data_IF_085112458693
#
_entry.id   IF_085112458693
#
_cell.length_a   1.000
_cell.length_b   1.000
_cell.length_c   1.000
_cell.angle_alpha   90.00
_cell.angle_beta   90.00
_cell.angle_gamma   90.00
#
_symmetry.space_group_name_H-M   'P 1'
#
loop_
_entity.id
_entity.type
_entity.pdbx_description
1 polymer ?
#
# COMPACT_ATOMS: atom_id res chain seq x y z
N UNK A 1 -15.18 -10.55 19.45
CA UNK A 1 -14.59 -11.19 17.63
C UNK A 1 -14.16 -12.06 18.40
N UNK A 2 -15.41 -13.47 18.18
CA UNK A 2 -14.65 -14.58 18.75
C UNK A 2 -14.43 -15.78 17.57
N UNK A 3 -14.02 -15.42 16.60
CA UNK A 3 -13.91 -16.61 15.71
C UNK A 3 -12.70 -17.65 15.59
N UNK A 4 -12.13 -17.15 16.70
CA UNK A 4 -10.67 -18.28 16.94
C UNK A 4 -11.66 -19.49 18.38
N UNK A 5 -12.48 -18.58 19.03
CA UNK A 5 -13.04 -19.80 20.05
C UNK A 5 -13.65 -20.97 19.70
N UNK A 6 -14.22 -20.43 18.21
CA UNK A 6 -15.64 -21.30 17.68
C UNK A 6 -14.54 -22.68 17.00
N UNK A 7 -13.27 -21.92 16.09
CA UNK A 7 -12.52 -23.00 15.98
C UNK A 7 -11.91 -24.07 16.71
N UNK A 8 -11.90 -23.95 18.07
CA UNK A 8 -11.64 -25.16 19.17
C UNK A 8 -13.12 -26.14 19.32
N UNK A 9 -14.16 -25.65 18.85
CA UNK A 9 -15.34 -26.15 18.86
C UNK A 9 -15.80 -27.19 17.70
N UNK A 10 -14.97 -26.80 16.70
CA UNK A 10 -15.49 -27.85 15.25
C UNK A 10 -15.10 -28.84 16.08
N UNK A 11 -16.56 -29.86 16.22
CA UNK A 11 -16.41 -30.88 16.55
C UNK A 11 -16.47 -32.39 15.17
N UNK A 12 -15.79 -32.85 15.41
CA UNK A 12 -15.94 -33.95 14.45
C UNK A 12 -16.86 -34.45 13.57
N UNK A 13 -18.45 -34.00 14.27
CA UNK A 13 -19.11 -34.36 13.32
C UNK A 13 -19.62 -33.21 12.43
N UNK A 14 -19.15 -32.06 12.70
CA UNK A 14 -19.60 -30.85 11.84
C UNK A 14 -18.94 -30.55 10.31
N UNK A 15 -18.15 -31.61 9.96
CA UNK A 15 -17.22 -32.03 8.85
C UNK A 15 -17.77 -32.35 7.77
N UNK A 16 -18.54 -32.22 6.73
CA UNK A 16 -18.93 -32.71 5.28
C UNK A 16 -18.00 -33.66 4.76
N UNK A 17 -17.67 -34.86 5.63
CA UNK A 17 -16.71 -35.82 5.35
C UNK A 17 -17.09 -35.82 3.79
N UNK A 18 -16.02 -36.55 2.56
CA UNK A 18 -16.39 -36.63 1.02
C UNK A 18 -16.45 -38.37 1.59
N UNK A 19 -17.10 -39.00 0.59
CA UNK A 19 -17.44 -40.26 0.43
C UNK A 19 -16.18 -41.59 0.36
N UNK A 20 -15.42 -40.80 -0.65
CA UNK A 20 -13.71 -41.36 -0.66
C UNK A 20 -13.00 -41.41 1.12
N UNK A 21 -13.15 -40.74 1.97
CA UNK A 21 -12.82 -40.82 3.45
C UNK A 21 -13.68 -41.23 4.37
N UNK A 22 -15.20 -41.14 4.01
CA UNK A 22 -15.74 -42.62 4.98
C UNK A 22 -15.57 -44.11 5.18
N UNK A 23 -15.31 -44.04 3.61
CA UNK A 23 -14.70 -46.09 3.51
C UNK A 23 -13.44 -45.97 3.91
N UNK A 24 -12.96 -45.02 5.17
CA UNK A 24 -11.59 -45.49 5.47
C UNK A 24 -11.20 -44.89 6.01
N UNK A 25 -10.78 -45.61 7.31
CA UNK A 25 -10.71 -44.82 8.82
C UNK A 25 -8.82 -43.75 8.42
N UNK A 26 -8.49 -44.15 7.70
CA UNK A 26 -7.10 -43.49 7.50
C UNK A 26 -7.35 -42.32 6.37
N UNK A 27 -8.72 -42.67 5.50
CA UNK A 27 -9.14 -41.38 4.87
C UNK A 27 -9.43 -40.40 5.73
N UNK A 28 -10.48 -40.48 6.58
CA UNK A 28 -10.75 -40.26 7.44
C UNK A 28 -9.94 -39.18 8.14
N UNK A 29 -9.32 -39.70 8.90
CA UNK A 29 -7.44 -39.10 9.54
C UNK A 29 -7.24 -38.27 8.43
N UNK A 30 -6.62 -38.26 7.58
CA UNK A 30 -6.24 -37.56 6.34
C UNK A 30 -7.00 -36.70 5.98
N UNK A 31 -8.40 -36.34 6.01
CA UNK A 31 -9.22 -35.66 5.58
C UNK A 31 -9.60 -34.33 6.78
N UNK A 32 -9.73 -34.83 7.93
CA UNK A 32 -9.95 -34.18 9.16
C UNK A 32 -8.27 -33.48 9.43
N UNK A 33 -7.16 -33.87 9.41
CA UNK A 33 -5.87 -33.23 9.60
C UNK A 33 -5.48 -32.26 8.50
N UNK A 34 -6.43 -32.54 7.19
CA UNK A 34 -6.08 -31.19 6.21
C UNK A 34 -6.87 -30.37 6.37
N UNK A 35 -8.36 -30.68 6.95
CA UNK A 35 -8.99 -29.56 6.97
C UNK A 35 -8.41 -28.48 8.59
N UNK A 36 -7.61 -29.24 9.21
CA UNK A 36 -7.39 -28.33 10.49
C UNK A 36 -5.88 -27.81 9.93
N UNK A 37 -5.52 -28.25 8.84
CA UNK A 37 -4.17 -27.90 8.45
C UNK A 37 -4.49 -26.64 7.69
N UNK A 38 -5.78 -26.60 6.46
CA UNK A 38 -6.30 -25.49 6.24
C UNK A 38 -6.01 -24.41 7.14
N UNK A 39 -7.33 -24.37 7.84
CA UNK A 39 -7.66 -23.01 8.77
C UNK A 39 -6.58 -22.61 9.29
N UNK A 40 -5.28 -23.30 9.95
CA UNK A 40 -3.72 -23.28 10.45
C UNK A 40 -3.39 -22.14 9.61
N UNK A 41 -3.34 -22.52 8.14
CA UNK A 41 -2.98 -22.00 7.04
C UNK A 41 -3.21 -20.18 6.63
N UNK A 42 -4.54 -20.87 6.79
CA UNK A 42 -5.51 -19.76 6.27
C UNK A 42 -5.65 -18.46 7.47
N UNK A 43 -5.49 -19.13 8.40
CA UNK A 43 -5.06 -18.04 9.71
C UNK A 43 -3.83 -17.17 9.96
N UNK A 44 -2.77 -17.95 9.13
CA UNK A 44 -1.28 -17.11 9.40
C UNK A 44 -1.54 -16.66 8.05
N UNK A 45 -1.92 -16.75 6.76
CA UNK A 45 -2.16 -15.92 5.55
C UNK A 45 -2.94 -14.68 6.28
N UNK A 46 -4.06 -14.76 6.85
CA UNK A 46 -4.60 -13.60 7.43
C UNK A 46 -4.00 -12.67 8.59
N UNK A 47 -3.11 -13.58 9.38
CA UNK A 47 -2.16 -12.25 9.92
C UNK A 47 -0.79 -12.08 9.03
N UNK A 48 -0.62 -12.39 8.28
CA UNK A 48 1.03 -12.18 7.75
C UNK A 48 0.65 -11.06 6.92
N UNK A 49 1.35 -9.77 7.10
CA UNK A 49 1.54 -8.53 6.30
C UNK A 49 3.01 -8.82 5.95
N UNK A 50 3.46 -9.39 5.58
CA UNK A 50 4.97 -8.95 4.67
C UNK A 50 4.92 -10.00 3.83
N UNK A 51 5.90 -9.89 2.73
CA UNK A 51 5.90 -10.65 1.64
C UNK A 51 6.76 -11.42 1.57
N UNK A 52 7.80 -11.61 2.41
CA UNK A 52 8.99 -12.64 2.75
C UNK A 52 8.17 -13.85 3.96
N UNK A 53 7.71 -13.43 4.69
CA UNK A 53 5.97 -14.71 5.42
C UNK A 53 6.19 -15.18 4.43
N UNK A 54 5.72 -15.32 3.26
CA UNK A 54 5.21 -16.28 2.05
C UNK A 54 6.56 -16.87 1.54
N UNK A 55 7.46 -16.39 1.55
CA UNK A 55 8.58 -16.75 0.48
C UNK A 55 8.85 -18.40 0.67
N UNK A 56 8.45 -19.40 1.82
CA UNK A 56 8.38 -20.64 1.83
C UNK A 56 7.74 -20.83 1.51
N UNK A 57 7.58 -22.09 0.94
CA UNK A 57 5.96 -22.81 0.35
C UNK A 57 5.27 -23.37 1.76
N UNK A 58 6.28 -23.78 2.55
CA UNK A 58 5.85 -24.85 4.24
C UNK A 58 5.35 -23.63 5.18
N UNK A 59 5.14 -22.71 5.02
CA UNK A 59 4.26 -21.52 6.08
C UNK A 59 2.75 -21.58 5.10
N UNK A 60 2.92 -21.92 4.11
CA UNK A 60 1.46 -21.71 3.64
C UNK A 60 0.47 -22.48 2.48
N UNK A 61 2.12 -23.64 2.18
CA UNK A 61 1.52 -24.86 1.67
C UNK A 61 0.83 -25.82 2.30
N UNK A 62 0.06 -26.57 1.71
CA UNK A 62 -0.26 -27.96 3.03
C UNK A 62 0.64 -29.37 1.59
N UNK A 63 1.64 -30.16 2.57
CA UNK A 63 2.04 -31.42 2.07
C UNK A 63 1.59 -32.36 2.05
N UNK A 64 1.11 -33.14 1.43
CA UNK A 64 0.68 -34.61 1.98
C UNK A 64 1.88 -35.24 2.52
N UNK A 65 2.81 -34.95 2.07
CA UNK A 65 4.07 -35.70 3.09
C UNK A 65 3.64 -35.47 4.77
N UNK A 66 3.62 -33.75 4.86
CA UNK A 66 3.42 -33.38 6.39
C UNK A 66 1.76 -34.20 7.22
N UNK A 67 0.85 -34.17 6.48
CA UNK A 67 -0.54 -34.81 6.87
C UNK A 67 -0.04 -36.37 6.95
N UNK A 68 0.62 -37.24 6.28
CA UNK A 68 0.57 -38.67 6.45
C UNK A 68 1.94 -38.65 7.60
N UNK A 69 2.80 -37.94 7.76
CA UNK A 69 3.30 -37.91 9.35
C UNK A 69 2.12 -37.24 10.43
N UNK A 70 1.59 -36.38 10.22
CA UNK A 70 0.51 -36.15 11.24
C UNK A 70 -0.36 -36.90 11.70
N UNK A 71 -0.54 -38.15 11.08
CA UNK A 71 -1.74 -39.13 11.06
C UNK A 71 -1.06 -40.37 11.01
N UNK A 72 0.29 -40.67 11.53
CA UNK A 72 1.28 -41.67 11.77
C UNK A 72 1.87 -42.15 10.99
N UNK A 73 1.36 -41.80 9.46
CA UNK A 73 1.65 -43.19 8.10
C UNK A 73 2.97 -42.62 7.34
N UNK A 74 3.69 -43.51 6.83
CA UNK A 74 4.37 -43.09 5.82
C UNK A 74 4.12 -41.53 5.07
N UNK A 75 5.47 -41.10 4.73
CA UNK A 75 5.21 -40.17 3.85
C UNK A 75 4.53 -39.99 2.79
N UNK A 76 4.98 -41.27 1.75
CA UNK A 76 4.26 -41.52 0.49
C UNK A 76 2.66 -42.31 0.34
N UNK A 77 2.07 -43.26 1.95
CA UNK A 77 1.52 -43.35 1.63
C UNK A 77 0.14 -42.56 1.20
N UNK A 78 -0.32 -41.54 1.52
CA UNK A 78 -1.20 -40.74 1.00
C UNK A 78 -1.69 -40.66 -0.49
N UNK A 79 -0.27 -40.34 -0.71
CA UNK A 79 0.29 -40.05 -2.61
C UNK A 79 0.11 -41.10 -3.28
N UNK A 80 0.32 -42.02 -2.87
CA UNK A 80 0.46 -43.50 -3.98
C UNK A 80 0.00 -45.02 -3.57
N UNK A 81 0.20 -45.25 -1.91
CA UNK A 81 0.11 -46.21 -1.56
C UNK A 81 -1.46 -46.70 -1.46
N UNK A 82 -2.46 -45.49 -0.61
CA UNK A 82 -3.77 -45.63 -0.61
C UNK A 82 -4.95 -45.71 -1.50
N UNK A 83 -5.64 -46.80 -1.27
CA UNK A 83 -6.37 -46.90 -2.16
C UNK A 83 -7.61 -45.31 -2.74
N UNK A 84 -7.64 -44.46 -1.55
CA UNK A 84 -8.09 -43.02 -1.79
C UNK A 84 -7.06 -42.26 -2.37
N UNK A 85 -6.08 -42.77 -2.57
CA UNK A 85 -4.91 -41.55 -3.13
C UNK A 85 -5.48 -40.66 -4.17
N UNK A 86 -5.83 -41.05 -5.65
CA UNK A 86 -6.36 -40.39 -6.27
C UNK A 86 -7.23 -39.38 -6.08
N UNK A 87 -8.08 -39.60 -4.91
CA UNK A 87 -9.32 -38.34 -4.62
C UNK A 87 -8.76 -37.20 -3.66
N UNK A 88 -7.93 -37.92 -2.76
CA UNK A 88 -7.24 -36.90 -1.99
C UNK A 88 -6.10 -36.31 -2.51
N UNK A 89 -5.67 -36.48 -3.69
CA UNK A 89 -4.18 -35.75 -4.59
C UNK A 89 -5.50 -34.61 -4.71
N UNK A 90 -6.18 -34.92 -5.25
CA UNK A 90 -7.15 -34.23 -6.29
C UNK A 90 -7.88 -32.53 -5.18
N UNK A 91 -7.97 -33.45 -3.99
CA UNK A 91 -9.06 -32.78 -2.62
C UNK A 91 -7.52 -31.92 -2.26
N UNK A 92 -6.47 -32.44 -2.23
CA UNK A 92 -5.20 -31.47 -1.35
C UNK A 92 -4.79 -30.28 -2.34
N UNK A 93 -4.93 -30.71 -3.70
CA UNK A 93 -4.92 -29.80 -4.91
C UNK A 93 -5.83 -28.38 -4.72
N UNK A 94 -6.75 -28.91 -4.66
CA UNK A 94 -7.99 -27.49 -4.71
C UNK A 94 -7.90 -26.81 -3.82
N UNK A 95 -7.98 -27.66 -2.31
CA UNK A 95 -7.52 -26.67 -1.29
C UNK A 95 -5.70 -26.13 -1.17
N UNK A 96 -4.99 -26.48 -1.76
CA UNK A 96 -3.70 -25.58 -2.15
C UNK A 96 -4.03 -24.30 -2.94
N UNK A 97 -4.91 -24.95 -3.73
CA UNK A 97 -5.50 -23.68 -4.86
C UNK A 97 -6.37 -22.69 -4.09
N UNK A 98 -7.06 -23.02 -3.15
CA UNK A 98 -7.78 -22.08 -2.72
C UNK A 98 -6.51 -20.95 -1.26
N UNK A 99 -5.64 -21.84 -0.84
CA UNK A 99 -4.44 -20.81 -0.33
C UNK A 99 -3.77 -20.29 -1.03
N UNK A 100 -3.57 -20.48 -2.11
CA UNK A 100 -2.86 -19.78 -2.91
C UNK A 100 -3.51 -18.36 -3.33
N UNK A 101 -4.91 -19.05 -3.64
CA UNK A 101 -5.90 -17.49 -3.77
C UNK A 101 -6.12 -16.64 -2.88
N UNK A 102 -6.33 -17.06 -1.52
CA UNK A 102 -6.27 -16.44 -0.34
C UNK A 102 -4.97 -15.50 -0.19
N UNK A 103 -3.78 -16.07 -0.60
CA UNK A 103 -2.09 -15.14 -0.68
C UNK A 103 -2.40 -14.76 -1.52
N UNK A 104 -2.77 -14.56 -2.38
CA UNK A 104 -2.38 -13.62 -3.39
C UNK A 104 -3.73 -12.06 -3.21
N UNK A 105 -4.15 -12.76 -2.86
CA UNK A 105 -5.97 -11.47 -2.56
C UNK A 105 -4.89 -10.82 -1.28
N UNK A 106 -4.11 -11.59 -0.27
CA UNK A 106 -4.03 -10.94 1.14
C UNK A 106 -2.38 -9.94 0.27
N UNK A 107 -1.76 -10.25 -0.19
CA UNK A 107 -0.55 -9.59 -0.65
C UNK A 107 -0.99 -8.84 -1.59
N UNK A 108 -1.93 -8.51 -2.54
CA UNK A 108 -2.91 -7.72 -3.06
C UNK A 108 -3.34 -6.67 -2.38
N UNK A 109 -4.22 -7.38 -1.09
CA UNK A 109 -4.77 -6.16 0.42
C UNK A 109 -3.77 -5.27 0.64
N UNK A 110 -2.57 -5.90 1.31
CA UNK A 110 -1.14 -5.48 1.33
C UNK A 110 -0.38 -4.78 1.02
N UNK A 111 -0.13 -5.12 -0.64
CA UNK A 111 0.44 -3.81 -1.28
C UNK A 111 -0.75 -2.29 -2.13
N UNK A 112 -1.54 -2.86 -2.00
CA UNK A 112 -2.70 -1.55 -2.21
C UNK A 112 -3.01 -0.59 -0.94
N UNK A 113 -2.62 -1.46 0.76
CA UNK A 113 -2.65 -0.52 2.16
C UNK A 113 -1.87 -0.20 2.27
N UNK A 114 -0.64 -0.72 1.88
CA UNK A 114 0.73 0.28 1.91
C UNK A 114 0.93 1.10 0.93
N UNK A 115 -0.13 1.85 0.30
CA UNK A 115 0.03 3.28 0.24
C UNK A 115 0.35 3.80 1.20
N UNK A 116 1.53 4.29 1.03
CA UNK A 116 2.76 4.60 1.35
C UNK A 116 2.70 6.48 1.86
N UNK A 117 1.34 7.03 1.35
CA UNK A 117 1.41 8.23 0.66
C UNK A 117 2.71 8.92 -0.32
N UNK A 118 3.35 10.33 0.35
CA UNK A 118 4.36 10.74 0.02
C UNK A 118 5.62 9.81 -0.43
N UNK A 119 5.68 8.29 0.83
CA UNK A 119 6.88 7.61 0.41
C UNK A 119 6.67 6.84 -0.99
N UNK A 120 5.79 7.01 -1.52
CA UNK A 120 5.68 5.51 -2.90
C UNK A 120 5.63 6.78 -3.81
N UNK A 121 6.00 7.95 -3.80
CA UNK A 121 6.82 8.91 -5.28
C UNK A 121 7.98 8.04 -4.89
N UNK A 122 8.35 8.11 -6.47
CA UNK A 122 9.75 8.19 -6.70
C UNK A 122 10.40 9.61 -6.74
N UNK A 123 11.62 9.11 -6.20
CA UNK A 123 12.77 10.25 -5.52
C UNK A 123 12.60 11.77 -6.37
N UNK A 124 12.20 11.87 -7.65
CA UNK A 124 12.39 12.35 -8.63
C UNK A 124 10.96 13.33 -8.47
N UNK A 125 9.81 12.74 -8.48
CA UNK A 125 8.39 13.13 -7.89
C UNK A 125 8.58 13.86 -6.61
N UNK A 126 9.47 13.44 -6.21
CA UNK A 126 9.70 14.28 -4.52
C UNK A 126 10.28 15.46 -4.49
N UNK A 127 11.76 15.61 -5.77
CA UNK A 127 12.77 16.57 -5.73
C UNK A 127 12.28 17.71 -6.14
N UNK A 128 11.11 17.35 -7.06
CA UNK A 128 10.53 18.66 -8.26
C UNK A 128 9.57 19.14 -7.10
N UNK A 129 8.50 18.51 -6.69
CA UNK A 129 7.73 19.30 -5.36
C UNK A 129 8.46 19.98 -4.32
N UNK A 130 9.77 19.52 -3.52
CA UNK A 130 9.98 20.35 -2.53
C UNK A 130 10.72 21.24 -3.64
N UNK A 131 11.38 21.54 -4.80
CA UNK A 131 11.63 22.48 -5.70
C UNK A 131 10.63 23.68 -5.73
N UNK A 132 9.38 23.56 -6.41
CA UNK A 132 8.21 23.81 -6.58
C UNK A 132 7.57 24.80 -5.47
N UNK A 133 7.86 23.75 -4.16
CA UNK A 133 7.26 24.50 -2.68
C UNK A 133 8.32 25.89 -2.47
N UNK A 134 9.50 25.28 -2.27
CA UNK A 134 10.71 26.61 -2.00
C UNK A 134 10.55 27.63 -2.83
N UNK A 135 10.06 27.28 -4.15
CA UNK A 135 9.92 28.80 -5.25
C UNK A 135 8.90 29.62 -4.68
N UNK A 136 7.90 28.94 -4.20
CA UNK A 136 6.80 29.69 -4.21
C UNK A 136 6.20 30.27 -2.78
N UNK A 137 7.19 29.52 -2.20
CA UNK A 137 7.57 30.11 -0.29
C UNK A 137 8.81 31.46 -0.31
N UNK A 138 9.37 31.33 -1.48
CA UNK A 138 10.57 32.06 -1.89
C UNK A 138 9.72 33.81 -2.14
N UNK A 139 8.47 32.95 -3.42
CA UNK A 139 7.82 34.52 -3.90
C UNK A 139 6.95 34.65 -3.12
N UNK A 140 6.29 34.33 -2.06
CA UNK A 140 5.16 34.53 -0.86
C UNK A 140 6.28 35.31 0.25
N UNK A 141 7.68 34.89 0.50
CA UNK A 141 8.83 36.13 1.21
C UNK A 141 8.97 37.39 0.51
N UNK A 142 9.18 37.42 -0.37
CA UNK A 142 9.47 38.80 -1.37
C UNK A 142 8.38 39.50 -1.30
N UNK A 143 6.75 39.00 -1.54
CA UNK A 143 5.38 39.56 -1.62
C UNK A 143 5.07 40.43 -0.15
N UNK A 144 5.20 39.52 1.13
CA UNK A 144 5.34 39.72 2.32
C UNK A 144 6.51 40.82 3.12
N UNK A 145 7.90 40.61 2.32
CA UNK A 145 8.81 41.96 2.52
C UNK A 145 8.42 43.54 1.99
N UNK A 146 8.04 42.74 0.43
CA UNK A 146 7.73 44.33 0.06
C UNK A 146 6.15 44.85 1.12
N UNK A 147 5.36 44.27 0.98
CA UNK A 147 4.30 44.54 2.10
C UNK A 147 4.71 45.30 2.97
N UNK A 148 5.57 44.53 3.88
CA UNK A 148 6.12 44.83 5.88
C UNK A 148 6.70 45.94 4.89
N UNK A 149 8.21 46.33 4.24
CA UNK A 149 8.86 47.84 3.81
C UNK A 149 7.05 48.59 3.53
N UNK A 150 6.55 48.60 2.63
CA UNK A 150 4.93 50.01 2.45
C UNK A 150 4.49 50.15 3.75
N UNK A 151 4.03 49.17 4.68
CA UNK A 151 3.20 49.26 6.15
C UNK A 151 4.27 50.33 6.51
N UNK A 152 5.67 49.77 7.01
CA UNK A 152 6.55 50.67 7.67
C UNK A 152 6.76 51.74 7.12
N UNK A 153 7.08 52.23 5.98
CA UNK A 153 6.85 53.63 4.98
C UNK A 153 5.62 54.55 5.35
N UNK A 154 4.52 53.98 5.15
CA UNK A 154 3.41 54.44 5.26
C UNK A 154 3.51 55.03 7.30
N UNK A 155 4.18 54.75 8.02
CA UNK A 155 3.89 55.06 9.31
C UNK A 155 5.64 55.85 9.95
N UNK A 156 6.52 56.42 8.45
CA UNK A 156 7.31 57.53 8.75
C UNK A 156 6.55 59.05 8.45
N UNK A 157 6.98 59.60 9.07
CA UNK A 157 6.48 61.69 8.86
C UNK A 157 6.96 61.80 7.59
N UNK A 158 5.81 62.63 6.88
CA UNK A 158 6.33 63.32 5.68
C UNK A 158 7.64 64.02 5.26
N UNK A 159 8.40 64.28 6.33
CA UNK A 159 9.98 64.55 6.46
C UNK A 159 10.72 63.76 5.72
N UNK A 160 10.36 62.35 6.79
CA UNK A 160 11.22 61.63 6.83
C UNK A 160 10.71 60.47 5.46
N UNK A 161 10.24 60.80 4.75
CA UNK A 161 9.94 59.73 3.28
C UNK A 161 10.37 60.52 2.33
N UNK A 162 10.17 62.09 2.58
CA UNK A 162 10.96 63.19 1.27
C UNK A 162 12.53 62.91 1.29
N UNK A 163 12.93 63.12 2.47
CA UNK A 163 14.59 62.86 2.85
C UNK A 163 14.66 61.14 2.09
N UNK A 164 13.93 60.23 2.28
CA UNK A 164 14.58 58.42 1.84
C UNK A 164 13.79 58.51 0.26
N UNK A 165 13.68 59.82 -0.73
CA UNK A 165 12.95 59.76 -1.25
C UNK A 165 11.96 58.31 -1.80
N UNK A 166 10.87 58.03 -0.66
CA UNK A 166 10.40 56.79 -1.20
C UNK A 166 8.84 58.02 -1.76
N UNK A 167 8.88 57.68 -2.89
CA UNK A 167 7.58 58.43 -3.87
C UNK A 167 6.36 57.83 -3.08
N UNK A 168 5.83 58.47 -3.60
CA UNK A 168 3.92 58.00 -3.19
C UNK A 168 3.19 57.76 -4.76
N UNK A 169 4.12 56.67 -5.08
CA UNK A 169 3.40 56.78 -5.94
C UNK A 169 1.87 55.89 -6.06
N UNK A 170 0.71 56.66 -6.32
CA UNK A 170 -0.66 56.20 -6.61
C UNK A 170 -1.00 55.70 -7.42
N UNK A 171 -1.40 53.85 -7.63
CA UNK A 171 -1.14 53.47 -8.59
C UNK A 171 -2.63 54.03 -9.32
N UNK A 172 -2.80 54.42 -9.97
CA UNK A 172 -3.78 55.25 -10.92
C UNK A 172 -4.55 54.01 -11.37
N UNK A 173 -5.42 53.15 -11.28
CA UNK A 173 -6.13 51.73 -11.77
C UNK A 173 -6.63 52.08 -13.08
N UNK A 174 -6.03 52.93 -14.39
CA UNK A 174 -6.36 53.56 -15.65
C UNK A 174 -5.31 52.16 -16.67
N UNK A 175 -5.09 51.05 -16.54
CA UNK A 175 -4.64 49.82 -17.46
C UNK A 175 -4.88 50.54 -18.83
N UNK A 176 -3.93 51.15 -19.33
CA UNK A 176 -3.53 51.78 -21.15
C UNK A 176 -2.06 51.54 -21.28
N UNK A 177 -1.98 50.01 -21.76
CA UNK A 177 -0.95 49.92 -22.63
C UNK A 177 -1.03 50.99 -23.76
N UNK A 178 0.68 52.00 -24.04
CA UNK A 178 0.86 51.98 -25.23
C UNK A 178 1.80 51.93 -25.52
N UNK A 179 2.61 51.50 -27.27
CA UNK A 179 3.56 51.23 -27.11
C UNK A 179 4.48 52.70 -27.38
N UNK A 180 5.84 52.29 -27.22
CA UNK A 180 6.70 53.70 -27.56
C UNK A 180 6.91 53.41 -29.00
N UNK A 181 6.59 54.40 -29.68
CA UNK A 181 7.40 54.17 -31.14
C UNK A 181 8.74 55.42 -31.01
N UNK A 182 9.92 54.93 -31.26
CA UNK A 182 11.28 55.70 -31.30
C UNK A 182 10.87 56.37 -32.38
N UNK A 183 11.05 57.39 -32.53
CA UNK A 183 11.49 58.82 -33.63
C UNK A 183 12.86 59.12 -33.17
N UNK A 184 13.91 58.13 -34.04
CA UNK A 184 15.13 58.85 -33.90
C UNK A 184 15.33 60.29 -35.29
N UNK A 185 15.41 61.71 -34.41
CA UNK A 185 15.88 62.23 -35.77
C UNK A 185 17.23 62.91 -34.78
N UNK A 186 18.31 62.65 -35.26
CA UNK A 186 19.46 63.19 -35.02
C UNK A 186 19.95 63.87 -35.73
N UNK A 187 19.67 65.46 -35.43
CA UNK A 187 20.53 66.56 -35.70
C UNK A 187 21.83 66.62 -34.83
N UNK A 188 23.17 66.97 -35.50
CA UNK A 188 24.13 67.84 -34.96
C UNK A 188 24.92 67.70 -36.11
N UNK A 189 25.16 68.84 -36.75
CA UNK A 189 26.43 69.65 -37.37
C UNK A 189 27.78 68.64 -38.37
#
# INVERSE_FOLDING_TARGET
MDYFEDLARLSDDDLDIPEWARANDRGKMAFVYTEKAKQERLAYILKSTKRHHFKAKKTWHIFSATIAMGVGLEKSYLSRDASFAPEFRSYLSKVNAELEVAKNNRLLKVAENRGRGRIAEKKEVLVSRVRTTEQRLKEQESVNAAEVVRLAAEKFSPLVRDLLMIEDRRVDTSNKVVPLRRVIESNDE
#
